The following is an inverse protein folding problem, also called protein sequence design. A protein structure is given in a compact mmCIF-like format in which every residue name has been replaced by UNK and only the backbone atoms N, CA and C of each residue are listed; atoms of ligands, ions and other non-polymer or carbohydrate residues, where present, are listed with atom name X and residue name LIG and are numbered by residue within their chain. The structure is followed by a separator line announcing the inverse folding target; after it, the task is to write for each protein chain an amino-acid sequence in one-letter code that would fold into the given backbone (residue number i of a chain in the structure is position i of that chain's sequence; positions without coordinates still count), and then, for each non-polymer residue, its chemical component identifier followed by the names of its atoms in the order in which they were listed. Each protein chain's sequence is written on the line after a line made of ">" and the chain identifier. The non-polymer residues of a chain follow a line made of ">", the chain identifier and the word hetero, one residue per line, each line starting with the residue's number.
data_IF_516504259294
#
_entry.id   IF_516504259294
#
_cell.length_a   1.000
_cell.length_b   1.000
_cell.length_c   1.000
_cell.angle_alpha   90.00
_cell.angle_beta   90.00
_cell.angle_gamma   90.00
#
_symmetry.space_group_name_H-M   'P 1'
#
loop_
_entity.id
_entity.type
_entity.pdbx_description
1 polymer ?
#
# COMPACT_ATOMS: atom_id res chain seq x y z
N UNK A 1 -2.26 2.88 -39.96
CA UNK A 1 -3.49 3.49 -39.22
C UNK A 1 -3.78 2.02 -38.32
N UNK A 2 -4.33 2.15 -37.07
CA UNK A 2 -4.30 3.52 -36.46
C UNK A 2 -3.45 3.83 -35.18
N UNK A 3 -2.82 4.96 -34.86
CA UNK A 3 -2.45 5.68 -33.85
C UNK A 3 -3.51 5.84 -33.11
N UNK A 4 -3.07 4.98 -31.62
CA UNK A 4 -4.02 5.93 -29.71
C UNK A 4 -3.24 5.18 -29.34
N UNK A 5 -2.57 5.19 -29.01
CA UNK A 5 -1.82 5.19 -27.12
C UNK A 5 -2.29 6.45 -26.41
N UNK A 6 -2.75 6.31 -25.29
CA UNK A 6 -3.01 7.48 -24.27
C UNK A 6 -1.84 7.71 -23.97
N UNK A 7 -1.52 9.23 -24.31
CA UNK A 7 -0.58 10.75 -23.88
C UNK A 7 -0.52 10.62 -22.13
N UNK A 8 -1.17 9.84 -21.82
CA UNK A 8 -1.41 10.06 -20.14
C UNK A 8 -0.39 9.33 -19.20
N UNK A 9 0.43 8.14 -20.24
CA UNK A 9 1.45 7.37 -19.64
C UNK A 9 2.49 7.49 -19.63
N UNK A 10 3.22 8.66 -20.55
CA UNK A 10 4.00 9.10 -20.77
C UNK A 10 4.93 10.17 -20.08
N UNK A 11 4.14 10.58 -19.21
CA UNK A 11 4.49 11.89 -18.65
C UNK A 11 4.95 11.78 -17.03
N UNK A 12 4.93 10.94 -16.41
CA UNK A 12 5.50 10.50 -14.84
C UNK A 12 6.81 9.62 -14.59
N UNK A 13 8.07 10.46 -15.37
CA UNK A 13 9.48 10.44 -14.90
C UNK A 13 9.97 11.54 -15.30
N UNK A 14 10.43 12.28 -13.97
CA UNK A 14 10.62 13.65 -14.39
C UNK A 14 12.03 13.54 -13.95
N UNK A 15 13.13 12.54 -13.61
CA UNK A 15 14.22 12.44 -12.68
C UNK A 15 15.34 12.36 -14.59
N UNK A 16 14.83 11.99 -15.25
CA UNK A 16 15.60 11.44 -16.60
C UNK A 16 15.96 12.77 -17.51
N UNK A 17 15.17 13.78 -17.43
CA UNK A 17 15.72 15.10 -18.49
C UNK A 17 16.69 15.77 -18.05
N UNK A 18 17.81 15.74 -18.40
CA UNK A 18 18.77 16.75 -18.43
C UNK A 18 19.35 17.88 -18.41
N UNK A 19 18.00 18.84 -17.85
CA UNK A 19 18.22 19.99 -18.14
C UNK A 19 18.16 20.56 -16.48
N UNK A 20 19.47 21.77 -16.56
CA UNK A 20 19.76 22.35 -15.77
C UNK A 20 17.96 22.95 -15.25
N UNK A 21 17.91 22.09 -13.53
CA UNK A 21 16.91 22.86 -12.89
C UNK A 21 17.51 24.39 -12.27
N UNK A 22 16.42 25.26 -13.18
CA UNK A 22 16.86 26.82 -12.24
C UNK A 22 15.52 27.15 -11.45
N UNK A 23 16.30 26.82 -10.18
CA UNK A 23 15.42 27.36 -9.04
C UNK A 23 15.49 28.86 -9.32
N UNK A 24 14.39 29.64 -9.56
CA UNK A 24 14.24 31.34 -9.46
C UNK A 24 13.77 31.30 -7.76
N UNK A 25 14.64 31.39 -6.92
CA UNK A 25 14.40 31.71 -5.77
C UNK A 25 14.13 33.40 -5.49
N UNK A 26 12.82 33.30 -5.76
CA UNK A 26 12.45 35.22 -5.68
C UNK A 26 12.88 35.65 -4.07
N UNK A 27 13.82 35.65 -3.89
CA UNK A 27 14.30 36.62 -2.30
C UNK A 27 13.74 38.02 -2.10
N UNK A 28 12.30 37.76 -1.96
CA UNK A 28 11.70 39.35 -1.38
C UNK A 28 12.51 39.46 -0.03
N UNK A 29 13.40 40.02 -0.36
CA UNK A 29 14.01 41.06 1.31
C UNK A 29 13.19 42.22 1.94
N UNK A 30 11.93 41.35 2.42
CA UNK A 30 11.28 42.22 3.43
C UNK A 30 12.61 43.14 4.58
N UNK A 31 12.22 44.20 4.25
CA UNK A 31 12.85 45.11 5.41
C UNK A 31 13.00 45.00 6.47
N UNK A 32 13.66 43.65 7.08
CA UNK A 32 13.99 43.52 8.74
C UNK A 32 15.04 44.64 9.61
N UNK A 33 14.34 45.07 10.37
CA UNK A 33 14.95 46.41 10.98
C UNK A 33 16.13 45.95 11.41
N UNK A 34 17.26 46.25 10.97
CA UNK A 34 18.34 45.50 10.96
C UNK A 34 19.17 47.01 11.95
N UNK A 35 19.45 47.15 13.64
CA UNK A 35 19.83 48.33 13.95
C UNK A 35 21.34 48.11 13.56
N UNK A 36 22.20 48.61 12.81
CA UNK A 36 23.28 49.20 12.50
C UNK A 36 24.04 50.09 13.26
N UNK A 37 25.22 49.20 13.73
CA UNK A 37 25.87 50.27 14.82
C UNK A 37 27.45 50.40 14.41
N UNK A 38 28.22 51.37 13.56
CA UNK A 38 29.33 51.38 13.47
C UNK A 38 30.26 51.88 14.33
N UNK A 39 31.35 50.77 14.83
CA UNK A 39 32.57 51.28 15.49
C UNK A 39 33.30 51.78 14.92
N UNK A 40 33.90 52.98 15.54
CA UNK A 40 35.17 53.61 15.51
C UNK A 40 36.23 52.88 14.49
N UNK A 41 36.46 51.75 14.41
CA UNK A 41 37.31 51.02 13.71
C UNK A 41 37.36 50.60 12.00
N UNK A 42 35.65 51.08 11.80
CA UNK A 42 34.99 50.77 10.64
C UNK A 42 34.84 49.12 10.20
N UNK A 43 34.70 48.72 11.38
CA UNK A 43 33.54 47.60 11.22
C UNK A 43 32.15 47.54 11.42
N UNK A 44 31.52 46.99 10.69
CA UNK A 44 29.88 46.53 10.90
C UNK A 44 29.86 45.43 11.89
N UNK A 45 29.13 45.63 12.60
CA UNK A 45 28.42 44.46 13.64
C UNK A 45 27.18 44.76 13.30
N UNK A 46 26.34 43.41 12.37
CA UNK A 46 24.91 43.34 12.28
C UNK A 46 24.79 42.47 13.46
N UNK A 47 23.57 42.60 14.13
CA UNK A 47 22.81 41.84 15.33
C UNK A 47 21.70 41.70 14.43
N UNK A 48 21.58 40.14 13.57
CA UNK A 48 20.39 39.74 13.40
C UNK A 48 19.22 39.49 14.61
N UNK A 49 18.35 40.21 14.88
CA UNK A 49 17.38 40.13 16.15
C UNK A 49 17.12 38.54 15.29
N UNK A 50 16.79 38.23 16.50
CA UNK A 50 15.77 36.35 17.04
C UNK A 50 14.93 36.57 15.64
N UNK A 51 14.47 36.10 14.61
CA UNK A 51 13.16 35.66 14.11
C UNK A 51 12.32 35.06 14.91
N UNK A 52 11.45 36.04 15.70
CA UNK A 52 10.17 35.47 16.36
C UNK A 52 9.36 34.93 15.26
N UNK A 53 9.71 33.62 14.89
CA UNK A 53 8.66 33.06 13.88
C UNK A 53 7.46 33.28 14.62
N UNK A 54 5.91 33.53 14.15
CA UNK A 54 5.14 33.88 15.45
C UNK A 54 4.60 32.58 15.52
N UNK A 55 4.84 31.89 16.21
CA UNK A 55 4.64 30.51 17.04
C UNK A 55 5.55 30.42 17.88
N UNK A 56 5.95 31.35 18.74
CA UNK A 56 6.02 31.25 20.48
C UNK A 56 5.97 30.27 21.37
N UNK A 57 4.77 29.71 20.77
CA UNK A 57 3.66 28.76 22.19
C UNK A 57 3.98 27.20 21.54
N UNK A 58 4.95 26.74 20.98
CA UNK A 58 4.97 25.46 20.49
C UNK A 58 6.49 24.95 21.32
N UNK A 59 5.57 24.39 22.92
CA UNK A 59 6.09 23.69 23.49
C UNK A 59 7.21 22.49 23.21
N UNK A 60 8.24 22.45 22.70
CA UNK A 60 9.21 21.80 21.79
C UNK A 60 8.42 19.99 22.45
N UNK A 61 7.56 19.74 21.24
CA UNK A 61 7.12 18.78 21.01
C UNK A 61 8.04 17.49 20.22
N UNK A 62 8.13 16.80 21.66
CA UNK A 62 8.85 15.42 20.62
C UNK A 62 8.58 15.10 19.44
N UNK A 63 9.95 14.30 18.34
CA UNK A 63 8.75 13.88 17.35
C UNK A 63 8.19 12.74 17.40
N UNK A 64 8.19 11.84 18.86
CA UNK A 64 7.54 10.73 19.06
C UNK A 64 6.09 10.97 19.64
N UNK A 65 5.71 12.71 20.32
CA UNK A 65 4.65 12.86 20.88
C UNK A 65 3.41 12.76 19.75
N UNK A 66 2.00 12.01 20.75
CA UNK A 66 1.08 12.17 19.86
C UNK A 66 0.23 13.43 19.64
N UNK A 67 0.67 14.21 18.21
CA UNK A 67 -0.15 15.61 17.63
C UNK A 67 -1.49 15.59 18.07
N UNK A 68 -2.36 14.70 18.37
CA UNK A 68 -3.87 14.44 18.81
C UNK A 68 -3.59 15.17 20.40
N UNK A 69 -2.95 14.89 20.84
CA UNK A 69 -3.00 15.93 22.49
C UNK A 69 -2.56 17.43 22.64
N UNK A 70 -1.81 18.00 21.27
CA UNK A 70 -1.71 19.43 21.25
C UNK A 70 -2.17 20.26 20.57
N UNK A 71 -3.74 19.46 19.68
CA UNK A 71 -4.24 20.61 18.13
C UNK A 71 -5.58 20.64 19.63
N UNK A 72 -6.09 21.94 18.83
CA UNK A 72 -7.19 22.25 19.17
C UNK A 72 -8.22 21.25 19.11
N UNK A 73 -9.30 21.10 19.85
CA UNK A 73 -10.36 20.38 19.66
C UNK A 73 -11.36 20.85 18.51
N UNK A 74 -11.48 22.06 18.18
CA UNK A 74 -11.96 22.53 16.87
C UNK A 74 -11.34 22.00 15.31
N UNK A 75 -9.94 21.80 15.38
CA UNK A 75 -9.40 21.30 14.24
C UNK A 75 -9.18 19.46 13.92
N UNK A 76 -9.19 19.02 15.14
CA UNK A 76 -9.48 17.89 15.64
C UNK A 76 -10.64 17.28 15.40
N UNK A 77 -12.17 17.99 15.33
CA UNK A 77 -13.77 18.00 14.73
C UNK A 77 -13.37 17.81 13.66
N UNK A 78 -12.70 19.10 12.79
CA UNK A 78 -13.23 18.95 11.58
C UNK A 78 -12.16 17.92 10.96
N UNK A 79 -11.09 17.10 11.58
CA UNK A 79 -10.43 16.12 10.52
C UNK A 79 -10.96 15.01 10.39
N UNK A 80 -11.66 14.99 11.99
CA UNK A 80 -12.49 13.97 12.47
C UNK A 80 -13.74 13.90 11.08
N UNK A 81 -14.51 14.92 11.24
CA UNK A 81 -15.70 14.92 10.28
C UNK A 81 -15.18 14.13 8.71
N UNK A 82 -13.81 15.13 8.32
CA UNK A 82 -13.05 15.02 6.47
C UNK A 82 -12.90 13.03 6.49
N UNK A 83 -12.48 12.90 7.72
CA UNK A 83 -11.73 11.49 7.77
C UNK A 83 -13.31 10.64 7.66
N UNK A 84 -14.40 11.22 8.50
CA UNK A 84 -15.40 9.98 8.40
C UNK A 84 -15.93 10.34 7.00
N UNK A 85 -15.79 11.33 6.74
CA UNK A 85 -16.34 11.53 5.03
C UNK A 85 -15.90 11.17 4.38
N UNK A 86 -14.89 10.97 4.05
CA UNK A 86 -13.71 10.17 3.30
C UNK A 86 -13.81 8.86 2.83
N UNK A 87 -14.14 7.80 4.25
CA UNK A 87 -14.31 6.66 4.22
C UNK A 87 -15.80 6.61 4.37
N UNK A 88 -16.48 7.11 4.69
CA UNK A 88 -18.03 6.88 3.85
C UNK A 88 -18.31 6.73 2.72
N UNK A 89 -17.80 7.71 1.75
CA UNK A 89 -17.10 7.88 0.33
C UNK A 89 -16.70 6.53 -0.29
N UNK A 90 -15.64 6.19 0.32
CA UNK A 90 -15.27 5.12 0.17
C UNK A 90 -15.83 3.20 -0.04
N UNK A 91 -16.34 3.27 1.39
CA UNK A 91 -17.35 2.42 1.48
C UNK A 91 -18.84 2.32 0.25
N UNK A 92 -18.75 3.74 0.19
CA UNK A 92 -20.11 3.56 -1.15
C UNK A 92 -19.63 3.61 -2.33
N UNK A 93 -18.42 3.59 -2.74
CA UNK A 93 -17.87 3.51 -3.57
C UNK A 93 -17.21 2.06 -4.20
N UNK A 94 -17.30 1.24 -3.53
CA UNK A 94 -17.00 -0.19 -3.15
C UNK A 94 -18.76 -1.06 -3.07
N UNK A 95 -19.89 -0.13 -2.87
CA UNK A 95 -20.93 -1.02 -3.11
C UNK A 95 -20.82 -1.85 -4.39
N UNK A 96 -20.98 -1.73 -5.40
CA UNK A 96 -21.22 -2.25 -6.58
C UNK A 96 -20.38 -3.33 -6.76
N UNK A 97 -19.25 -3.54 -6.25
CA UNK A 97 -18.53 -4.59 -5.95
C UNK A 97 -19.03 -5.58 -5.04
N UNK A 98 -19.58 -5.36 -3.80
CA UNK A 98 -20.06 -6.36 -2.56
C UNK A 98 -21.36 -6.87 -3.17
N UNK A 99 -22.23 -5.78 -3.67
CA UNK A 99 -23.78 -6.36 -4.84
C UNK A 99 -23.04 -8.16 -5.72
N UNK A 100 -21.83 -7.49 -6.30
CA UNK A 100 -21.74 -8.63 -7.29
C UNK A 100 -21.00 -9.52 -6.74
N UNK A 101 -20.12 -9.43 -5.78
CA UNK A 101 -19.56 -10.35 -4.74
C UNK A 101 -20.89 -11.66 -4.14
N UNK A 102 -21.64 -10.95 -3.49
CA UNK A 102 -22.88 -11.71 -3.18
C UNK A 102 -23.74 -12.42 -4.60
N UNK A 103 -23.98 -11.50 -5.21
CA UNK A 103 -24.30 -12.72 -6.25
C UNK A 103 -23.54 -13.78 -6.70
N UNK A 104 -22.08 -13.07 -7.11
CA UNK A 104 -21.46 -14.51 -7.20
C UNK A 104 -21.27 -15.48 -6.56
N UNK A 105 -21.30 -15.85 -5.08
CA UNK A 105 -21.12 -16.62 -4.03
C UNK A 105 -22.80 -17.19 -4.50
N UNK A 106 -23.86 -17.03 -4.72
CA UNK A 106 -25.37 -17.29 -5.19
C UNK A 106 -25.03 -18.14 -6.06
N UNK A 107 -24.56 -17.85 -7.27
CA UNK A 107 -24.08 -18.65 -8.53
C UNK A 107 -23.03 -19.26 -8.32
N UNK A 108 -22.36 -19.29 -7.66
CA UNK A 108 -21.26 -21.08 -7.13
C UNK A 108 -22.32 -21.38 -5.95
N UNK A 109 -23.22 -21.54 -6.08
CA UNK A 109 -24.41 -22.63 -4.90
C UNK A 109 -23.87 -22.71 -3.69
N UNK A 110 -22.99 -21.72 -2.80
CA UNK A 110 -21.85 -22.17 -1.73
C UNK A 110 -23.60 -21.73 -0.26
N UNK A 111 -24.32 -21.11 -0.96
CA UNK A 111 -25.76 -20.59 -0.03
C UNK A 111 -26.65 -22.10 -0.35
N UNK A 112 -27.65 -21.89 1.11
CA UNK A 112 -28.25 -22.88 0.88
C UNK A 112 -29.81 -21.94 0.78
N UNK A 113 -30.42 -22.40 -0.20
CA UNK A 113 -31.44 -21.89 -0.50
C UNK A 113 -32.82 -22.77 -0.31
N UNK A 114 -33.28 -22.40 0.72
CA UNK A 114 -34.58 -23.12 1.20
C UNK A 114 -35.69 -22.86 -0.27
N UNK A 115 -36.11 -23.37 -1.46
CA UNK A 115 -37.03 -23.36 -2.13
C UNK A 115 -38.16 -23.81 -1.37
N UNK A 116 -39.44 -22.83 -1.72
CA UNK A 116 -41.00 -23.50 -1.33
C UNK A 116 -41.45 -23.89 -2.90
N UNK A 117 -41.02 -23.81 -4.22
CA UNK A 117 -41.14 -24.07 -5.49
C UNK A 117 -40.21 -24.56 -6.17
N UNK A 118 -40.52 -26.12 -6.99
CA UNK A 118 -42.01 -26.48 -6.83
C UNK A 118 -42.83 -26.93 -5.06
N UNK A 119 -42.11 -27.54 -4.36
CA UNK A 119 -42.37 -28.06 -3.31
C UNK A 119 -41.42 -27.34 -1.84
N UNK A 120 -41.56 -27.48 -0.89
CA UNK A 120 -41.02 -26.97 0.23
C UNK A 120 -39.50 -27.79 0.24
N UNK A 121 -38.16 -27.37 0.23
CA UNK A 121 -37.07 -28.16 0.18
C UNK A 121 -37.20 -28.87 -1.21
N UNK A 122 -37.49 -27.83 -2.24
CA UNK A 122 -37.28 -27.93 -3.53
C UNK A 122 -35.01 -27.92 -4.02
N UNK A 123 -34.99 -29.02 -4.45
CA UNK A 123 -33.00 -29.03 -4.81
C UNK A 123 -32.91 -27.86 -5.74
N UNK A 124 -32.35 -26.81 -5.43
CA UNK A 124 -32.07 -25.72 -6.87
C UNK A 124 -30.60 -26.73 -7.15
N UNK A 125 -30.34 -26.93 -8.75
CA UNK A 125 -29.46 -27.43 -9.02
C UNK A 125 -28.35 -26.37 -9.30
N UNK A 126 -27.15 -26.00 -8.71
CA UNK A 126 -26.64 -24.98 -9.37
C UNK A 126 -25.08 -25.92 -10.40
N UNK A 127 -24.90 -24.93 -11.29
CA UNK A 127 -23.24 -25.44 -11.64
C UNK A 127 -22.46 -25.58 -11.52
N UNK A 128 -21.53 -27.23 -10.98
CA UNK A 128 -20.28 -27.19 -10.28
C UNK A 128 -19.32 -26.37 -11.44
N UNK A 129 -19.72 -25.95 -12.43
CA UNK A 129 -18.27 -25.86 -13.33
C UNK A 129 -17.62 -24.66 -12.85
N UNK A 130 -18.01 -23.85 -12.46
CA UNK A 130 -17.58 -22.33 -11.67
C UNK A 130 -17.16 -22.71 -10.95
N UNK A 131 -17.13 -23.36 -9.24
CA UNK A 131 -16.39 -23.48 -8.52
C UNK A 131 -15.39 -25.03 -8.77
N UNK A 132 -15.56 -25.71 -9.52
CA UNK A 132 -14.41 -26.34 -9.98
C UNK A 132 -13.27 -25.62 -10.91
N UNK A 133 -13.84 -24.68 -11.95
CA UNK A 133 -12.83 -23.39 -12.12
C UNK A 133 -12.05 -23.03 -11.11
N UNK A 134 -12.47 -22.21 -10.23
CA UNK A 134 -12.31 -21.70 -9.37
C UNK A 134 -11.04 -22.34 -8.61
N UNK A 135 -11.25 -23.87 -8.06
CA UNK A 135 -10.61 -24.54 -7.50
C UNK A 135 -9.34 -25.31 -8.22
N UNK A 136 -9.18 -25.21 -9.53
CA UNK A 136 -8.47 -25.66 -10.42
C UNK A 136 -7.47 -24.50 -10.70
N UNK A 137 -7.74 -23.03 -10.80
CA UNK A 137 -7.33 -21.66 -10.75
C UNK A 137 -6.26 -21.66 -9.36
N UNK A 138 -6.86 -22.13 -8.38
CA UNK A 138 -6.11 -21.96 -7.19
C UNK A 138 -4.88 -23.19 -7.13
N UNK A 139 -5.17 -23.93 -7.88
CA UNK A 139 -4.43 -25.21 -7.59
C UNK A 139 -3.12 -25.07 -8.71
N UNK A 140 -3.80 -24.55 -10.18
CA UNK A 140 -2.65 -24.22 -11.02
C UNK A 140 -1.70 -23.47 -10.76
N UNK A 141 -2.32 -22.24 -10.18
CA UNK A 141 -1.34 -21.04 -9.83
C UNK A 141 -0.63 -21.20 -8.72
N UNK A 142 -1.13 -21.92 -7.61
CA UNK A 142 -0.32 -22.34 -6.85
C UNK A 142 1.04 -23.32 -7.19
N UNK A 143 0.84 -23.99 -8.03
CA UNK A 143 2.04 -24.37 -8.84
C UNK A 143 2.79 -23.97 -9.21
N UNK A 144 2.86 -23.33 -10.05
CA UNK A 144 3.29 -21.89 -10.61
C UNK A 144 3.89 -21.20 -9.71
N UNK A 145 3.25 -20.61 -8.63
CA UNK A 145 3.88 -19.63 -8.31
C UNK A 145 4.89 -20.03 -6.97
N UNK A 146 4.43 -21.40 -6.40
CA UNK A 146 5.50 -21.75 -5.42
C UNK A 146 5.95 -23.43 -6.43
N UNK A 147 6.85 -23.19 -7.32
CA UNK A 147 7.58 -24.88 -7.42
C UNK A 147 8.35 -24.98 -6.51
N UNK A 148 9.39 -26.24 -6.43
CA UNK A 148 9.51 -27.29 -5.51
C UNK A 148 11.36 -26.53 -5.41
N UNK A 149 11.82 -25.73 -6.30
CA UNK A 149 12.97 -25.00 -6.20
C UNK A 149 12.48 -23.70 -5.48
N UNK A 150 11.71 -23.09 -4.99
CA UNK A 150 11.15 -22.07 -3.92
C UNK A 150 10.66 -20.92 -5.38
N UNK A 151 10.00 -19.97 -4.62
CA UNK A 151 9.34 -19.09 -5.24
C UNK A 151 10.28 -18.16 -5.91
N UNK A 152 10.79 -17.59 -4.67
CA UNK A 152 12.19 -16.21 -5.69
C UNK A 152 13.04 -16.54 -6.70
N UNK A 153 12.82 -15.83 -7.61
CA UNK A 153 14.17 -16.11 -8.65
C UNK A 153 14.48 -14.60 -8.77
N UNK A 154 16.28 -14.78 -8.82
CA UNK A 154 16.93 -13.16 -9.13
C UNK A 154 17.48 -13.28 -10.61
N UNK A 155 17.16 -11.84 -10.89
CA UNK A 155 17.80 -11.30 -12.35
C UNK A 155 18.93 -10.36 -11.80
N UNK A 156 20.32 -10.41 -12.76
CA UNK A 156 21.24 -9.71 -12.34
C UNK A 156 21.12 -9.09 -13.85
N UNK A 157 20.86 -7.23 -13.04
CA UNK A 157 20.86 -6.44 -14.39
C UNK A 157 22.31 -5.99 -14.22
N UNK A 158 22.53 -5.73 -15.73
CA UNK A 158 23.76 -5.16 -16.60
C UNK A 158 24.77 -6.32 -16.96
N UNK A 159 26.24 -5.92 -16.80
CA UNK A 159 27.17 -6.98 -16.98
C UNK A 159 27.07 -8.12 -15.92
N UNK A 160 26.66 -9.41 -16.11
CA UNK A 160 27.21 -10.60 -15.23
C UNK A 160 28.74 -10.86 -14.90
N UNK A 161 28.93 -10.36 -13.75
CA UNK A 161 30.30 -10.99 -12.70
C UNK A 161 30.30 -12.10 -11.84
N UNK A 162 31.46 -12.88 -11.82
CA UNK A 162 31.11 -14.04 -10.94
C UNK A 162 31.13 -13.74 -9.93
N UNK A 163 31.02 -12.58 -9.29
CA UNK A 163 30.99 -12.28 -7.77
C UNK A 163 29.68 -11.74 -7.32
N UNK A 164 28.42 -11.05 -8.59
CA UNK A 164 27.07 -10.94 -8.61
C UNK A 164 26.25 -11.98 -8.66
N UNK A 165 26.67 -12.97 -9.43
CA UNK A 165 26.02 -14.24 -9.50
C UNK A 165 26.22 -14.90 -7.98
N UNK A 166 27.30 -15.21 -7.52
CA UNK A 166 27.85 -15.80 -6.11
C UNK A 166 26.58 -14.55 -5.02
N UNK A 167 26.06 -13.72 -5.38
CA UNK A 167 25.45 -12.71 -4.19
C UNK A 167 23.84 -13.16 -4.81
N UNK A 168 23.55 -13.35 -6.17
CA UNK A 168 22.41 -13.36 -6.43
C UNK A 168 21.74 -15.02 -5.53
N UNK A 169 22.93 -15.82 -5.98
CA UNK A 169 22.34 -17.36 -5.38
C UNK A 169 22.17 -17.08 -4.07
N UNK A 170 22.97 -16.14 -3.10
CA UNK A 170 22.87 -16.31 -1.66
C UNK A 170 21.33 -15.64 -1.52
N UNK A 171 21.14 -14.91 -1.72
CA UNK A 171 20.33 -13.96 -1.69
C UNK A 171 18.68 -14.79 -2.31
N UNK A 172 18.92 -15.41 -3.17
CA UNK A 172 17.81 -16.68 -3.98
C UNK A 172 17.98 -17.12 -2.72
N UNK A 173 18.84 -18.33 -2.31
CA UNK A 173 18.39 -19.21 -0.94
C UNK A 173 18.13 -19.11 0.21
N UNK A 174 18.72 -17.71 0.53
CA UNK A 174 18.05 -17.49 2.34
C UNK A 174 16.60 -16.86 1.58
N UNK A 175 15.97 -16.11 0.81
CA UNK A 175 14.62 -15.46 0.87
C UNK A 175 13.55 -17.22 0.17
N UNK A 176 14.09 -18.01 -0.20
CA UNK A 176 13.75 -19.55 -0.44
C UNK A 176 13.38 -20.03 0.96
N UNK A 177 14.78 -20.09 1.65
CA UNK A 177 14.77 -20.43 3.07
C UNK A 177 13.87 -20.11 3.75
N UNK A 178 13.42 -18.44 3.63
CA UNK A 178 12.89 -18.17 4.89
C UNK A 178 11.24 -17.97 5.03
N UNK A 179 10.70 -17.76 3.33
CA UNK A 179 9.63 -18.44 2.79
C UNK A 179 9.00 -19.79 3.34
N UNK A 180 9.97 -20.75 2.81
CA UNK A 180 9.80 -21.96 2.79
C UNK A 180 9.72 -23.10 4.14
N UNK A 181 10.92 -22.54 5.16
CA UNK A 181 10.75 -22.76 6.17
C UNK A 181 10.41 -22.45 7.61
N UNK A 182 11.08 -21.05 7.44
CA UNK A 182 11.38 -20.20 8.68
C UNK A 182 9.40 -19.62 8.80
N UNK A 183 8.65 -19.43 7.38
CA UNK A 183 7.42 -18.89 7.51
C UNK A 183 6.71 -20.18 7.18
N UNK A 184 6.42 -20.62 7.86
CA UNK A 184 5.36 -22.41 7.45
C UNK A 184 3.78 -22.02 7.30
N UNK A 185 3.25 -20.91 8.11
CA UNK A 185 1.89 -20.38 7.95
C UNK A 185 1.99 -19.85 5.79
N UNK A 186 2.71 -19.67 5.41
CA UNK A 186 3.18 -18.62 4.23
C UNK A 186 2.39 -19.15 3.26
N UNK A 187 2.64 -20.60 2.99
CA UNK A 187 1.81 -21.46 1.58
C UNK A 187 0.18 -21.72 2.29
N UNK A 188 -0.03 -21.92 3.39
CA UNK A 188 -1.54 -21.75 3.83
C UNK A 188 -2.24 -20.73 3.54
N UNK A 189 -1.91 -19.59 3.80
CA UNK A 189 -2.14 -18.31 3.79
C UNK A 189 -2.35 -17.81 2.45
N UNK A 190 -1.54 -18.05 1.42
CA UNK A 190 -1.33 -17.76 0.21
C UNK A 190 -2.02 -18.48 -0.82
N UNK A 191 -2.62 -19.76 -0.35
CA UNK A 191 -3.20 -20.97 -0.94
C UNK A 191 -4.87 -20.17 -0.84
N UNK A 192 -4.84 -19.76 0.67
CA UNK A 192 -6.47 -18.76 1.47
C UNK A 192 -6.20 -17.71 0.30
N UNK A 193 -5.42 -17.23 -0.20
CA UNK A 193 -5.20 -15.73 -0.76
C UNK A 193 -5.57 -15.88 -2.33
N UNK A 194 -5.61 -17.02 -2.63
CA UNK A 194 -5.90 -17.26 -4.33
C UNK A 194 -7.01 -17.78 -4.63
N UNK A 195 -7.63 -18.61 -3.76
CA UNK A 195 -8.74 -18.75 -2.93
C UNK A 195 -9.79 -17.47 -3.21
N UNK A 196 -9.31 -16.97 -2.51
CA UNK A 196 -9.91 -15.44 -2.54
C UNK A 196 -10.23 -14.69 -3.39
N UNK A 197 -9.38 -14.52 -4.15
CA UNK A 197 -8.74 -14.29 -5.62
C UNK A 197 -9.87 -14.87 -6.56
N UNK A 198 -10.04 -15.56 -6.35
CA UNK A 198 -11.08 -16.37 -7.80
C UNK A 198 -11.75 -15.98 -7.71
N UNK A 199 -12.95 -15.81 -5.87
CA UNK A 199 -14.19 -15.56 -5.84
C UNK A 199 -14.46 -13.96 -6.00
N UNK A 200 -13.45 -13.48 -5.37
CA UNK A 200 -13.76 -12.04 -4.98
C UNK A 200 -13.12 -10.26 -5.88
N UNK A 201 -11.60 -11.66 -6.59
CA UNK A 201 -11.33 -10.95 -7.75
C UNK A 201 -10.23 -9.96 -7.02
N UNK A 202 -9.84 -9.51 -5.79
CA UNK A 202 -9.03 -8.68 -5.20
C UNK A 202 -8.69 -9.59 -4.02
N UNK A 203 -7.56 -9.71 -3.36
CA UNK A 203 -6.70 -10.11 -2.46
C UNK A 203 -6.15 -9.44 -1.77
N UNK A 204 -5.73 -8.97 -0.97
CA UNK A 204 -4.81 -8.52 0.08
C UNK A 204 -4.12 -8.92 0.85
N UNK A 205 -2.84 -9.00 1.03
CA UNK A 205 -1.70 -9.39 1.90
C UNK A 205 -0.93 -8.60 2.43
N UNK A 206 -0.67 -8.47 4.00
CA UNK A 206 -0.36 -7.92 5.01
C UNK A 206 1.16 -8.27 5.45
N UNK A 207 2.50 -7.88 5.32
CA UNK A 207 3.23 -8.16 5.45
C UNK A 207 4.27 -6.75 6.55
N UNK A 208 4.54 -7.73 7.26
CA UNK A 208 5.08 -6.76 8.87
C UNK A 208 5.68 -7.76 9.68
N UNK A 209 6.90 -6.88 10.53
CA UNK A 209 7.54 -7.83 11.68
C UNK A 209 6.86 -7.71 13.02
N UNK A 210 6.71 -9.40 12.78
CA UNK A 210 6.09 -9.44 14.61
C UNK A 210 7.10 -9.15 15.31
N UNK A 211 7.04 -8.42 16.87
CA UNK A 211 8.07 -8.62 17.55
C UNK A 211 7.57 -9.77 19.15
N UNK A 212 7.07 -10.21 18.25
CA UNK A 212 6.70 -11.70 19.32
C UNK A 212 7.69 -13.08 18.87
N UNK A 213 7.57 -12.95 17.25
CA UNK A 213 8.23 -13.77 16.95
C UNK A 213 9.24 -13.63 16.28
N UNK A 214 10.17 -12.50 16.45
CA UNK A 214 11.10 -12.08 16.08
C UNK A 214 11.38 -12.22 14.33
N UNK A 215 9.99 -12.05 13.38
CA UNK A 215 10.28 -12.70 12.14
C UNK A 215 9.08 -11.82 11.58
N UNK A 216 9.36 -11.91 10.18
CA UNK A 216 8.40 -11.35 9.46
C UNK A 216 7.21 -11.80 9.17
N UNK A 217 6.27 -11.58 8.70
CA UNK A 217 4.82 -12.61 9.13
C UNK A 217 3.94 -12.08 7.98
N UNK A 218 3.33 -12.59 7.05
CA UNK A 218 2.51 -12.13 5.62
C UNK A 218 1.42 -12.98 5.52
N UNK A 219 -0.12 -12.14 6.52
CA UNK A 219 -1.32 -12.63 6.83
C UNK A 219 -2.09 -11.99 5.40
N UNK A 220 -2.98 -12.92 4.82
CA UNK A 220 -4.06 -13.21 3.74
C UNK A 220 -5.09 -11.80 4.83
N UNK A 221 -5.36 -10.79 4.24
CA UNK A 221 -6.62 -9.93 4.37
C UNK A 221 -7.87 -10.21 3.13
N UNK A 222 -8.94 -10.52 3.37
CA UNK A 222 -9.92 -10.65 2.40
C UNK A 222 -9.98 -9.09 2.13
N UNK A 223 -10.85 -9.18 0.74
CA UNK A 223 -11.26 -8.12 0.20
C UNK A 223 -11.99 -7.19 1.06
N UNK A 224 -13.31 -7.86 1.79
CA UNK A 224 -14.09 -7.57 2.78
C UNK A 224 -13.82 -6.75 3.60
N UNK A 225 -12.76 -7.22 4.56
CA UNK A 225 -12.01 -6.13 5.69
C UNK A 225 -10.70 -5.10 5.67
N UNK A 226 -11.00 -4.63 4.04
CA UNK A 226 -10.14 -3.63 3.83
C UNK A 226 -11.22 -2.67 3.03
N UNK A 227 -10.84 -1.19 3.29
CA UNK A 227 -10.73 -0.21 2.88
C UNK A 227 -9.71 0.14 1.44
N UNK A 228 -10.26 0.88 0.33
CA UNK A 228 -8.45 1.11 -0.68
C UNK A 228 -9.86 2.60 -0.90
N UNK A 229 -8.96 3.66 -0.85
CA UNK A 229 -9.32 5.02 -1.20
C UNK A 229 -9.47 5.16 -2.99
#
# INVERSE_FOLDING_TARGET
>A
MATNVDKALTSANPLLDNEPFQLELDLDLDDSPSTQTQLDDGSIEITLGESTSPTDTDEDISFDANLADYLDESVLATLASDLIDEVETDIQSRKDWVETYVKGMEVLGLKYEERMEPWEDACGVYSAVLSEAAIRFQAETMQETFPAAGPVKTLILGESTPEKEKAAERVRDDMNYQITEVMSEYRTEHERALFNLALAGSVFKKVYFDPNLDRQVSITVPAEDIIVP
#
